data_IF_299115378895
#
_entry.id   IF_299115378895
#
_cell.length_a   1.000
_cell.length_b   1.000
_cell.length_c   1.000
_cell.angle_alpha   90.00
_cell.angle_beta   90.00
_cell.angle_gamma   90.00
#
_symmetry.space_group_name_H-M   'P 1'
#
loop_
_entity.id
_entity.type
_entity.pdbx_description
1 polymer ?
#
# COMPACT_ATOMS: atom_id res chain seq x y z
N UNK A 1 4.74 6.27 19.54
CA UNK A 1 3.18 6.68 20.56
C UNK A 1 3.51 6.19 22.01
N UNK A 2 3.94 4.65 22.44
CA UNK A 2 3.44 4.18 24.09
C UNK A 2 4.77 5.08 24.43
N UNK A 3 5.47 5.33 24.30
CA UNK A 3 6.57 5.79 24.99
C UNK A 3 6.26 7.52 25.43
N UNK A 4 5.93 8.12 24.31
CA UNK A 4 5.44 9.24 24.22
C UNK A 4 3.93 9.44 25.29
N UNK A 5 3.09 8.93 25.09
CA UNK A 5 1.92 8.66 26.25
C UNK A 5 2.63 8.17 27.51
N UNK A 6 3.62 7.13 27.64
CA UNK A 6 3.99 7.14 29.02
C UNK A 6 4.62 8.14 29.76
N UNK A 7 5.29 8.84 28.89
CA UNK A 7 6.01 10.29 29.55
C UNK A 7 5.10 11.15 30.24
N UNK A 8 4.27 11.26 29.67
CA UNK A 8 3.07 12.68 30.06
C UNK A 8 2.22 11.76 30.96
N UNK A 9 1.48 10.74 31.27
CA UNK A 9 1.16 10.09 32.64
C UNK A 9 2.27 10.02 33.77
N UNK A 10 3.62 9.72 33.29
CA UNK A 10 4.31 9.81 34.46
C UNK A 10 4.33 11.60 34.70
N UNK A 11 4.55 11.92 34.15
CA UNK A 11 4.46 14.10 34.82
C UNK A 11 2.84 14.10 35.57
N UNK A 12 1.63 13.56 35.79
CA UNK A 12 0.90 13.80 36.40
C UNK A 12 0.70 12.62 38.17
N UNK A 13 0.22 13.31 39.13
CA UNK A 13 0.00 12.86 39.75
C UNK A 13 -1.19 12.15 40.17
N UNK A 14 -1.29 11.18 39.95
CA UNK A 14 -2.28 9.69 39.92
C UNK A 14 -1.94 8.82 41.17
N UNK A 15 -3.17 8.17 41.35
CA UNK A 15 -2.65 7.21 42.32
C UNK A 15 -2.17 6.13 41.58
N UNK A 16 -1.47 5.09 42.66
CA UNK A 16 -0.77 3.77 42.02
C UNK A 16 -1.54 3.05 41.30
N UNK A 17 -2.89 2.40 41.51
CA UNK A 17 -3.91 1.99 41.20
C UNK A 17 -4.13 2.63 39.50
N UNK A 18 -4.44 4.13 39.47
CA UNK A 18 -4.67 4.80 38.57
C UNK A 18 -3.87 4.90 37.22
N UNK A 19 -2.62 4.60 37.85
CA UNK A 19 -1.49 5.34 36.94
C UNK A 19 -0.97 3.51 35.89
N UNK A 20 -1.08 2.60 36.62
CA UNK A 20 -1.62 0.90 36.49
C UNK A 20 -2.28 0.93 35.31
N UNK A 21 -3.35 1.09 35.65
CA UNK A 21 -4.27 1.05 34.77
C UNK A 21 -4.23 2.06 33.46
N UNK A 22 -3.50 3.43 33.70
CA UNK A 22 -2.84 4.03 32.12
C UNK A 22 -2.39 3.49 31.55
N UNK A 23 -0.82 2.84 32.09
CA UNK A 23 -0.25 2.29 31.15
C UNK A 23 -1.03 1.30 30.96
N UNK A 24 -1.50 0.49 31.29
CA UNK A 24 -2.10 -1.18 30.78
C UNK A 24 -2.86 -0.47 29.34
N UNK A 25 -3.71 0.66 29.20
CA UNK A 25 -4.57 1.32 28.50
C UNK A 25 -3.82 1.90 27.21
N UNK A 26 -2.61 2.38 27.73
CA UNK A 26 -1.65 2.70 26.48
C UNK A 26 -0.87 2.07 25.58
N UNK A 27 -0.60 0.55 26.57
CA UNK A 27 0.04 -0.46 26.06
C UNK A 27 -1.08 -1.32 24.79
N UNK A 28 -2.24 -1.12 25.14
CA UNK A 28 -3.41 -1.55 24.39
C UNK A 28 -4.01 -0.88 23.25
N UNK A 29 -3.42 0.28 23.61
CA UNK A 29 -3.80 1.08 21.95
C UNK A 29 -3.61 0.63 20.62
N UNK A 30 -4.16 0.80 19.56
CA UNK A 30 -4.16 0.39 18.52
C UNK A 30 -3.18 1.17 17.63
N UNK A 31 -2.77 1.19 15.97
CA UNK A 31 -1.95 2.01 15.42
C UNK A 31 -2.59 3.47 15.18
N UNK A 32 -3.66 2.99 15.24
CA UNK A 32 -4.61 4.76 15.41
C UNK A 32 -5.17 5.00 16.44
N UNK A 33 -4.72 4.64 17.43
CA UNK A 33 -5.13 5.23 18.68
C UNK A 33 -6.22 5.01 19.59
N UNK A 34 -6.98 4.11 19.14
CA UNK A 34 -8.25 3.72 19.74
C UNK A 34 -7.91 2.52 20.86
N UNK A 35 -8.71 2.38 22.16
CA UNK A 35 -8.87 1.40 22.80
C UNK A 35 -10.09 0.55 22.48
N UNK A 36 -9.77 -0.60 21.54
CA UNK A 36 -10.62 -1.47 21.21
C UNK A 36 -11.06 -2.85 22.40
N UNK A 37 -10.40 -2.76 23.63
CA UNK A 37 -10.78 -3.63 24.11
C UNK A 37 -11.67 -3.83 25.31
N UNK A 38 -12.97 -4.60 25.81
CA UNK A 38 -13.78 -4.90 26.69
C UNK A 38 -13.19 -4.56 27.80
N UNK A 39 -14.03 -3.33 28.66
CA UNK A 39 -13.39 -2.29 29.83
C UNK A 39 -13.24 -3.38 30.95
N UNK A 40 -14.35 -4.46 30.89
CA UNK A 40 -14.19 -5.73 32.33
C UNK A 40 -13.47 -6.47 32.22
N UNK A 41 -12.81 -6.86 30.66
CA UNK A 41 -11.41 -7.84 30.39
C UNK A 41 -10.32 -6.86 30.94
N UNK A 42 -10.77 -6.12 30.66
CA UNK A 42 -9.32 -5.22 31.01
C UNK A 42 -9.23 -4.57 32.45
N UNK A 43 -10.29 -4.43 33.04
CA UNK A 43 -10.35 -4.67 34.78
C UNK A 43 -9.45 -5.67 35.17
N UNK A 44 -10.14 -6.88 35.24
CA UNK A 44 -9.61 -7.92 35.27
C UNK A 44 -7.95 -8.32 35.37
N UNK A 45 -7.69 -7.98 33.97
CA UNK A 45 -5.98 -7.95 33.55
C UNK A 45 -5.09 -7.35 34.55
N UNK A 46 -5.66 -5.95 34.96
CA UNK A 46 -4.86 -5.32 35.97
C UNK A 46 -5.31 -5.44 37.56
N UNK A 47 -6.46 -5.77 37.48
CA UNK A 47 -6.67 -6.11 39.24
C UNK A 47 -7.42 -5.11 39.68
N UNK A 48 -8.15 -3.95 38.96
CA UNK A 48 -8.59 -2.64 39.94
C UNK A 48 -10.16 -2.96 39.65
N UNK A 49 -10.88 -1.65 40.11
CA UNK A 49 -12.10 -1.96 40.43
C UNK A 49 -12.74 -1.37 39.13
N UNK A 50 -14.30 -1.20 38.17
CA UNK A 50 -14.09 -0.65 37.10
C UNK A 50 -14.15 0.97 37.42
N UNK A 51 -14.49 1.30 38.44
CA UNK A 51 -14.69 3.04 38.62
C UNK A 51 -13.21 3.39 38.43
N UNK A 52 -11.64 2.74 38.88
CA UNK A 52 -10.46 3.84 38.82
C UNK A 52 -9.98 2.93 37.65
N UNK A 53 -10.73 2.08 36.59
CA UNK A 53 -10.46 2.18 35.54
C UNK A 53 -11.07 3.01 34.37
N UNK A 54 -12.33 3.15 34.92
CA UNK A 54 -12.88 4.46 34.20
C UNK A 54 -11.86 5.99 34.22
N UNK A 55 -11.62 6.33 35.35
CA UNK A 55 -11.07 7.40 35.64
C UNK A 55 -9.47 7.35 35.14
N UNK A 56 -8.59 6.26 35.38
CA UNK A 56 -7.36 5.85 34.34
C UNK A 56 -8.31 5.93 32.94
N UNK A 57 -9.05 6.20 32.06
CA UNK A 57 -9.20 6.10 31.13
C UNK A 57 -9.68 7.32 30.08
N UNK A 58 -10.16 7.96 31.39
CA UNK A 58 -10.55 9.82 31.07
C UNK A 58 -9.01 10.56 31.47
N UNK A 59 -8.05 9.89 32.46
CA UNK A 59 -6.86 10.60 32.46
C UNK A 59 -6.08 10.51 31.14
N UNK A 60 -6.46 8.94 30.71
CA UNK A 60 -5.54 8.79 29.25
C UNK A 60 -5.95 9.58 27.81
N UNK A 61 -7.29 9.43 27.97
CA UNK A 61 -8.04 10.53 26.82
C UNK A 61 -7.83 11.94 26.94
N UNK A 62 -7.34 12.67 28.33
CA UNK A 62 -6.76 13.83 28.39
C UNK A 62 -5.41 13.52 27.70
N UNK A 63 -4.53 12.90 27.62
CA UNK A 63 -3.58 12.90 27.19
C UNK A 63 -3.45 13.66 25.83
N UNK A 64 -2.15 14.13 25.22
CA UNK A 64 -2.13 14.57 23.56
C UNK A 64 -1.16 13.40 23.25
N UNK A 65 -1.93 13.08 21.81
CA UNK A 65 -2.67 14.01 20.82
C UNK A 65 -4.12 14.06 21.43
N UNK A 66 -5.26 14.85 21.38
CA UNK A 66 -6.30 15.18 21.58
C UNK A 66 -7.15 13.86 20.63
N UNK A 67 -8.08 13.27 21.61
CA UNK A 67 -8.63 11.76 20.78
C UNK A 67 -8.24 10.76 21.10
N UNK A 68 -7.10 10.11 21.46
CA UNK A 68 -6.51 9.20 21.87
C UNK A 68 -7.19 8.26 22.77
N UNK A 69 -6.99 7.10 23.00
CA UNK A 69 -7.56 5.98 23.81
C UNK A 69 -9.47 6.34 23.77
N UNK A 70 -10.07 6.68 22.55
CA UNK A 70 -11.41 7.03 22.15
C UNK A 70 -11.20 5.13 21.88
N UNK A 71 -12.93 4.94 22.18
CA UNK A 71 -13.49 3.66 21.73
C UNK A 71 -13.91 3.78 19.99
N UNK A 72 -14.57 4.70 19.82
CA UNK A 72 -15.02 4.82 18.53
C UNK A 72 -14.91 6.22 17.82
N UNK A 73 -14.76 6.14 16.39
CA UNK A 73 -14.63 7.30 16.07
C UNK A 73 -15.39 8.70 16.39
N UNK A 74 -16.68 8.89 16.78
CA UNK A 74 -17.36 9.18 17.52
C UNK A 74 -17.29 9.97 18.91
N UNK A 75 -16.59 9.16 19.61
CA UNK A 75 -16.02 9.37 21.23
C UNK A 75 -14.47 10.42 20.81
N UNK A 76 -13.55 9.81 19.99
CA UNK A 76 -12.40 10.20 19.22
C UNK A 76 -12.52 12.22 19.11
N UNK A 77 -13.48 12.38 17.91
CA UNK A 77 -13.66 13.30 17.67
C UNK A 77 -14.68 14.40 18.55
N UNK A 78 -15.31 13.90 19.46
CA UNK A 78 -15.75 14.36 20.87
C UNK A 78 -14.72 14.81 21.73
N UNK A 79 -14.03 14.00 21.77
CA UNK A 79 -12.79 14.61 22.42
C UNK A 79 -12.10 15.78 21.89
N UNK A 80 -11.83 15.76 20.14
CA UNK A 80 -10.95 16.72 20.16
C UNK A 80 -12.13 17.88 19.75
N UNK A 81 -13.15 18.28 19.61
CA UNK A 81 -14.08 19.27 20.15
C UNK A 81 -14.16 19.70 21.51
N UNK A 82 -14.39 19.04 22.12
CA UNK A 82 -13.76 19.06 23.74
C UNK A 82 -13.10 20.11 23.99
N UNK A 83 -11.74 19.86 24.17
CA UNK A 83 -10.43 20.09 24.43
C UNK A 83 -10.32 21.24 23.64
N UNK A 84 -11.03 21.75 22.43
CA UNK A 84 -11.23 23.07 21.69
C UNK A 84 -12.15 23.81 22.31
N UNK A 85 -12.81 23.26 23.13
CA UNK A 85 -13.77 24.54 24.12
C UNK A 85 -14.66 24.55 23.48
N UNK A 86 -15.47 24.02 22.19
CA UNK A 86 -16.51 24.27 20.91
C UNK A 86 -17.86 23.34 21.87
N UNK A 87 -18.75 23.92 22.44
CA UNK A 87 -20.03 23.74 22.66
C UNK A 87 -21.07 24.18 21.81
N UNK A 88 -21.36 23.03 20.86
CA UNK A 88 -22.54 23.45 19.95
C UNK A 88 -23.38 21.87 20.02
N UNK A 89 -24.24 21.94 20.41
CA UNK A 89 -25.05 20.41 20.92
C UNK A 89 -25.78 20.08 19.39
N UNK A 90 -25.63 20.70 18.74
CA UNK A 90 -25.74 20.31 17.01
C UNK A 90 -24.85 19.48 16.58
N UNK A 91 -23.02 20.10 16.38
CA UNK A 91 -22.58 19.46 16.25
C UNK A 91 -21.82 18.31 16.64
N UNK A 92 -22.11 18.58 17.99
CA UNK A 92 -21.82 17.18 19.23
C UNK A 92 -22.90 15.89 18.70
N UNK A 93 -23.93 16.61 18.42
CA UNK A 93 -25.15 15.30 17.56
C UNK A 93 -24.84 14.66 16.84
N UNK A 94 -24.65 15.45 15.94
CA UNK A 94 -23.99 15.16 14.70
C UNK A 94 -22.62 14.19 14.70
N UNK A 95 -21.78 14.29 15.33
CA UNK A 95 -20.58 13.27 15.45
C UNK A 95 -21.10 12.39 16.55
N UNK A 96 -22.01 12.39 17.48
CA UNK A 96 -22.55 11.48 17.78
C UNK A 96 -23.46 10.46 17.37
N UNK A 97 -24.30 10.80 16.62
CA UNK A 97 -25.69 9.78 16.07
C UNK A 97 -25.15 9.59 14.62
N UNK A 98 -24.86 10.82 13.74
CA UNK A 98 -25.49 10.58 12.36
C UNK A 98 -23.44 10.74 11.64
N UNK A 99 -22.62 10.39 12.28
CA UNK A 99 -21.36 10.45 11.32
C UNK A 99 -21.60 9.27 10.15
N UNK A 100 -22.14 8.37 10.27
CA UNK A 100 -22.34 7.91 9.17
C UNK A 100 -22.70 8.25 7.99
N UNK A 101 -24.27 9.18 8.24
CA UNK A 101 -24.75 9.65 7.58
C UNK A 101 -24.46 11.01 6.52
N UNK A 102 -23.05 11.62 7.08
CA UNK A 102 -22.04 12.43 6.29
C UNK A 102 -21.32 11.81 5.62
N UNK A 103 -20.70 10.48 5.81
CA UNK A 103 -20.14 9.54 5.10
C UNK A 103 -20.77 8.84 3.91
N UNK A 104 -22.10 8.60 4.18
CA UNK A 104 -23.30 8.94 2.76
C UNK A 104 -23.50 9.76 2.22
N UNK A 105 -23.35 11.06 2.68
CA UNK A 105 -23.45 12.22 1.66
C UNK A 105 -24.93 12.42 2.27
N UNK A 106 -25.60 12.08 3.19
CA UNK A 106 -27.13 12.35 3.43
C UNK A 106 -27.61 13.88 3.64
N UNK A 107 -27.29 14.99 2.99
CA UNK A 107 -26.98 16.24 3.55
C UNK A 107 -28.83 16.61 3.71
N UNK A 108 -29.23 16.35 3.12
CA UNK A 108 -30.61 16.37 2.94
C UNK A 108 -31.76 15.99 3.70
N UNK A 109 -31.25 15.05 4.75
CA UNK A 109 -31.61 14.35 5.94
C UNK A 109 -31.24 14.99 6.36
N UNK A 110 -29.97 15.21 6.94
CA UNK A 110 -29.34 15.65 8.15
C UNK A 110 -30.33 17.41 8.63
N UNK A 111 -30.19 18.13 7.40
CA UNK A 111 -30.78 19.33 7.56
C UNK A 111 -31.87 19.45 8.18
N UNK A 112 -32.77 18.28 7.66
CA UNK A 112 -34.41 18.05 7.74
C UNK A 112 -34.48 17.54 9.70
N UNK A 113 -33.51 16.71 9.69
CA UNK A 113 -33.38 16.16 11.24
C UNK A 113 -32.62 17.49 12.13
N UNK A 114 -31.89 18.31 11.71
CA UNK A 114 -31.55 18.95 12.95
C UNK A 114 -32.46 20.29 12.32
N UNK A 115 -33.06 20.82 11.89
CA UNK A 115 -34.22 22.03 11.43
C UNK A 115 -32.96 22.93 11.27
N UNK A 116 -31.83 22.53 10.45
CA UNK A 116 -30.68 23.68 10.44
C UNK A 116 -30.92 23.90 8.52
N UNK A 117 -30.27 25.34 8.19
CA UNK A 117 -30.04 25.66 6.47
C UNK A 117 -28.98 25.11 6.25
N UNK A 118 -28.93 24.67 5.07
CA UNK A 118 -27.44 24.27 4.61
C UNK A 118 -26.40 24.34 4.55
N UNK A 119 -26.23 25.93 4.70
CA UNK A 119 -24.95 26.59 4.94
C UNK A 119 -24.54 26.32 5.81
N UNK A 120 -25.34 26.28 6.64
CA UNK A 120 -25.08 26.25 8.33
C UNK A 120 -24.43 24.47 8.85
N UNK A 121 -24.88 23.36 7.71
CA UNK A 121 -24.49 22.26 8.04
C UNK A 121 -23.27 22.12 7.15
N UNK A 122 -22.97 22.65 6.34
CA UNK A 122 -21.91 22.74 5.17
C UNK A 122 -20.58 23.19 6.06
N UNK A 123 -21.13 24.24 6.96
CA UNK A 123 -19.93 24.74 8.15
C UNK A 123 -19.28 23.88 9.02
N UNK A 124 -20.27 22.88 9.70
CA UNK A 124 -20.65 21.93 10.08
C UNK A 124 -19.67 21.05 10.14
N UNK A 125 -19.87 20.45 8.94
CA UNK A 125 -19.06 19.70 7.79
C UNK A 125 -17.63 19.92 7.61
N UNK A 126 -17.81 21.07 7.22
CA UNK A 126 -16.39 21.72 6.67
C UNK A 126 -15.23 21.41 8.18
N UNK A 127 -15.81 22.23 9.28
CA UNK A 127 -15.33 21.71 10.44
C UNK A 127 -14.54 20.35 10.56
N UNK A 128 -15.81 19.44 10.42
CA UNK A 128 -15.41 17.80 11.03
C UNK A 128 -14.28 17.30 10.13
N UNK A 129 -14.39 17.93 9.11
CA UNK A 129 -13.33 17.58 8.41
C UNK A 129 -11.70 18.15 8.59
N UNK A 130 -11.53 18.92 9.51
CA UNK A 130 -10.81 19.39 10.25
C UNK A 130 -9.97 18.68 11.39
N UNK A 131 -11.01 17.69 11.67
CA UNK A 131 -10.69 17.00 12.62
C UNK A 131 -9.82 15.70 12.26
N UNK A 132 -8.80 15.26 13.21
CA UNK A 132 -7.90 13.80 12.85
C UNK A 132 -8.82 12.58 13.74
N UNK A 133 -9.71 11.84 12.46
CA UNK A 133 -10.36 10.81 12.89
C UNK A 133 -8.94 9.34 13.28
N UNK A 134 -7.39 9.46 13.68
CA UNK A 134 -6.38 8.82 13.73
C UNK A 134 -5.31 9.66 14.80
N UNK A 135 -5.75 9.87 15.65
CA UNK A 135 -4.79 11.05 16.44
C UNK A 135 -3.65 10.25 16.20
N UNK A 136 -3.19 8.65 16.78
CA UNK A 136 -1.77 8.04 16.99
C UNK A 136 -1.13 8.19 15.23
N UNK A 137 -1.52 8.83 14.32
CA UNK A 137 -1.50 8.77 12.92
C UNK A 137 -0.16 9.24 12.58
N UNK A 138 0.30 10.33 13.81
CA UNK A 138 1.80 11.37 13.99
C UNK A 138 2.91 10.64 14.61
N UNK A 139 2.51 9.22 15.29
CA UNK A 139 3.81 8.88 15.70
C UNK A 139 3.99 7.03 14.81
N UNK A 140 2.72 7.36 13.87
CA UNK A 140 2.73 5.74 12.93
C UNK A 140 4.45 6.12 12.38
N UNK A 141 5.73 5.47 12.60
CA UNK A 141 6.61 5.50 11.65
C UNK A 141 6.24 4.72 10.15
N UNK A 142 6.08 5.39 9.30
CA UNK A 142 6.04 5.22 7.77
C UNK A 142 7.75 4.14 7.97
N UNK A 143 7.41 2.78 8.38
CA UNK A 143 7.88 2.07 7.27
C UNK A 143 7.77 1.57 6.15
N UNK A 144 8.01 2.98 5.35
CA UNK A 144 8.47 2.94 3.79
C UNK A 144 9.20 1.34 3.82
N UNK A 145 8.83 0.47 3.53
CA UNK A 145 9.82 -1.20 3.37
C UNK A 145 9.47 -0.45 1.50
N UNK A 146 11.66 -0.18 1.92
CA UNK A 146 12.29 0.56 0.58
C UNK A 146 11.98 -1.06 -0.02
N UNK A 147 11.84 -1.17 -1.10
CA UNK A 147 11.92 -2.87 -2.24
C UNK A 147 12.67 -2.11 -3.03
N UNK A 148 14.28 -3.13 -2.29
CA UNK A 148 15.22 -3.21 -3.15
C UNK A 148 14.98 -3.78 -4.88
N UNK A 149 15.69 -3.03 -5.72
CA UNK A 149 15.65 -3.63 -6.86
C UNK A 149 16.16 -5.18 -7.27
N UNK A 150 15.81 -5.90 -8.01
CA UNK A 150 16.87 -6.74 -8.82
C UNK A 150 17.61 -6.48 -10.06
N UNK A 151 16.98 -5.66 -10.71
CA UNK A 151 17.65 -4.81 -11.84
C UNK A 151 17.62 -3.29 -12.14
N UNK A 152 18.63 -3.10 -12.69
CA UNK A 152 18.55 -1.39 -12.73
C UNK A 152 18.64 -1.48 -14.40
N UNK A 153 17.64 -0.64 -15.12
CA UNK A 153 17.73 -0.08 -16.07
C UNK A 153 18.52 1.37 -16.64
N UNK A 154 19.38 1.96 -17.54
CA UNK A 154 19.66 2.87 -17.55
C UNK A 154 19.70 3.57 -19.06
N UNK A 155 19.19 4.52 -19.64
CA UNK A 155 19.08 4.76 -20.52
C UNK A 155 20.77 5.16 -21.07
N UNK A 156 20.95 4.47 -22.40
CA UNK A 156 22.50 5.22 -22.67
C UNK A 156 22.39 5.74 -24.36
N UNK A 157 23.43 6.25 -25.02
CA UNK A 157 23.33 6.72 -26.20
C UNK A 157 22.32 6.12 -27.30
N UNK A 158 23.15 4.79 -26.91
CA UNK A 158 22.19 3.50 -28.28
C UNK A 158 21.25 2.60 -27.40
N UNK A 159 20.48 3.36 -26.67
CA UNK A 159 19.50 2.20 -25.97
C UNK A 159 19.78 2.32 -24.77
N UNK A 160 18.58 1.44 -23.87
CA UNK A 160 18.62 0.65 -22.80
C UNK A 160 19.51 0.06 -22.37
N UNK A 161 20.71 -0.11 -21.12
CA UNK A 161 21.52 -1.04 -20.51
C UNK A 161 20.86 -1.50 -19.44
N UNK A 162 20.53 -2.72 -19.34
CA UNK A 162 19.78 -3.51 -17.88
C UNK A 162 21.42 -4.26 -17.43
N UNK A 163 21.53 -3.84 -16.17
CA UNK A 163 22.14 -4.33 -15.18
C UNK A 163 21.85 -4.84 -14.44
N UNK A 164 22.06 -6.21 -13.23
CA UNK A 164 21.84 -6.65 -11.98
C UNK A 164 22.00 -5.96 -11.04
N UNK A 165 21.33 -5.66 -10.42
CA UNK A 165 21.93 -4.97 -8.64
C UNK A 165 22.35 -6.09 -7.73
N UNK A 166 23.94 -6.12 -7.80
CA UNK A 166 24.72 -6.83 -7.48
C UNK A 166 24.78 -6.90 -5.08
N UNK A 167 24.59 -5.54 -4.94
CA UNK A 167 24.10 -4.91 -3.18
C UNK A 167 23.31 -6.46 -2.61
N UNK A 168 22.55 -7.10 -3.22
CA UNK A 168 21.50 -8.28 -2.72
C UNK A 168 21.73 -9.57 -2.17
N UNK A 169 23.35 -9.40 -2.88
CA UNK A 169 23.65 -11.39 -2.97
C UNK A 169 24.64 -11.41 -2.51
N UNK A 170 25.67 -11.72 -1.20
CA UNK A 170 27.33 -11.74 -0.68
C UNK A 170 27.97 -12.42 -1.99
N UNK A 171 29.22 -12.16 -1.69
CA UNK A 171 29.73 -12.82 -3.01
C UNK A 171 30.14 -14.45 -2.34
N UNK A 172 29.67 -15.70 -2.67
CA UNK A 172 30.70 -16.35 -2.84
C UNK A 172 31.53 -17.31 -3.07
N UNK A 173 32.57 -17.54 -2.05
CA UNK A 173 34.05 -17.90 -2.45
C UNK A 173 33.93 -19.61 -1.90
N UNK A 174 34.73 -20.53 -2.67
CA UNK A 174 34.99 -21.87 -1.79
C UNK A 174 36.01 -21.17 -0.96
N UNK A 175 36.37 -22.33 0.16
CA UNK A 175 37.53 -21.94 0.89
C UNK A 175 38.65 -22.88 0.66
N UNK A 176 39.78 -21.93 0.21
CA UNK A 176 41.08 -22.90 -0.65
C UNK A 176 41.50 -23.94 0.74
N UNK A 177 41.22 -23.52 1.88
CA UNK A 177 41.46 -24.67 3.16
C UNK A 177 41.03 -26.56 2.36
N UNK A 178 39.60 -26.26 2.06
CA UNK A 178 39.28 -27.49 1.90
C UNK A 178 40.11 -28.10 0.29
N UNK A 179 40.57 -27.24 -0.46
CA UNK A 179 41.32 -27.56 -1.96
C UNK A 179 42.68 -27.79 -0.98
N UNK A 180 42.92 -27.22 -0.63
CA UNK A 180 44.39 -28.11 -0.13
C UNK A 180 44.48 -29.13 0.93
N UNK A 181 43.56 -29.63 1.80
CA UNK A 181 42.94 -30.61 2.13
C UNK A 181 42.96 -31.89 1.58
N UNK A 182 42.24 -31.79 0.06
CA UNK A 182 42.67 -32.58 -0.64
C UNK A 182 43.73 -33.36 -1.43
N UNK A 183 44.77 -32.47 -1.31
CA UNK A 183 46.38 -32.37 -2.03
C UNK A 183 46.74 -33.73 -0.97
N UNK A 184 46.47 -33.09 0.40
CA UNK A 184 47.54 -33.88 1.96
C UNK A 184 46.74 -35.23 1.71
N UNK A 185 48.11 -36.17 2.27
CA UNK A 185 47.34 -37.96 2.55
C UNK A 185 46.79 -38.31 3.31
N UNK A 186 45.24 -37.98 3.00
CA UNK A 186 44.23 -38.27 4.02
C UNK A 186 44.01 -39.17 3.81
N UNK A 187 42.70 -39.76 4.53
CA UNK A 187 42.25 -41.41 4.57
C UNK A 187 41.15 -41.54 3.13
N UNK A 188 40.55 -42.13 2.62
CA UNK A 188 39.82 -42.44 1.33
C UNK A 188 38.13 -41.99 1.88
N UNK A 189 38.10 -41.94 2.54
CA UNK A 189 36.68 -42.31 2.82
C UNK A 189 36.55 -40.36 3.35
N UNK A 190 37.49 -39.80 4.15
CA UNK A 190 37.38 -38.72 4.50
C UNK A 190 37.26 -37.71 3.22
N UNK A 191 38.48 -38.14 1.94
CA UNK A 191 38.75 -37.30 0.72
C UNK A 191 37.70 -37.67 -0.22
N UNK A 192 36.84 -38.78 0.00
CA UNK A 192 35.49 -38.67 -0.57
C UNK A 192 34.39 -37.99 -0.34
N UNK A 193 34.21 -37.90 1.00
CA UNK A 193 32.98 -36.61 1.83
C UNK A 193 33.25 -35.39 1.22
N UNK A 194 34.97 -34.82 1.44
CA UNK A 194 35.33 -33.58 1.34
C UNK A 194 35.00 -33.17 -0.29
N UNK A 195 35.19 -34.34 -1.26
CA UNK A 195 35.18 -34.11 -2.63
C UNK A 195 33.65 -34.41 -3.26
N UNK A 196 32.71 -34.25 -2.76
CA UNK A 196 31.29 -34.56 -2.84
C UNK A 196 30.65 -33.03 -1.86
N UNK A 197 31.22 -33.03 -1.23
CA UNK A 197 30.30 -31.38 -0.47
C UNK A 197 31.41 -30.50 -1.52
N UNK A 198 32.44 -30.26 -1.82
CA UNK A 198 33.03 -29.42 -3.01
C UNK A 198 32.34 -28.96 -4.44
N UNK A 199 31.84 -30.39 -5.16
CA UNK A 199 31.29 -30.46 -6.60
C UNK A 199 29.63 -30.06 -5.83
N UNK A 200 29.27 -30.02 -4.48
CA UNK A 200 28.02 -29.58 -4.21
C UNK A 200 27.77 -28.23 -4.22
N UNK A 201 29.02 -27.61 -3.66
CA UNK A 201 29.75 -26.16 -3.23
C UNK A 201 29.53 -25.74 -4.52
N UNK A 202 30.24 -25.91 -5.60
CA UNK A 202 30.88 -25.57 -6.87
C UNK A 202 29.12 -25.72 -7.68
N UNK A 203 28.06 -26.67 -7.53
CA UNK A 203 27.28 -26.90 -8.75
C UNK A 203 25.64 -25.39 -7.99
N UNK A 204 25.68 -25.31 -6.54
CA UNK A 204 25.33 -24.10 -5.98
C UNK A 204 25.28 -22.92 -6.34
N UNK A 205 26.80 -22.74 -6.18
CA UNK A 205 27.49 -21.51 -7.06
C UNK A 205 27.36 -21.05 -8.37
N UNK A 206 27.37 -22.30 -9.25
CA UNK A 206 27.27 -22.34 -10.42
C UNK A 206 25.17 -22.01 -10.74
N UNK A 207 23.87 -22.85 -10.43
CA UNK A 207 22.80 -22.78 -10.21
C UNK A 207 22.71 -20.90 -9.44
N UNK A 208 23.16 -20.04 -8.61
CA UNK A 208 22.84 -18.66 -8.81
C UNK A 208 23.49 -18.01 -9.86
N UNK A 209 24.54 -18.44 -10.46
CA UNK A 209 24.94 -17.61 -11.38
C UNK A 209 23.92 -17.68 -12.73
N UNK A 210 23.55 -18.82 -13.05
CA UNK A 210 22.43 -19.54 -13.87
C UNK A 210 20.94 -18.81 -13.25
N UNK A 211 21.02 -18.74 -12.51
CA UNK A 211 19.77 -17.87 -12.37
C UNK A 211 19.73 -16.51 -12.15
N UNK A 212 21.06 -15.85 -12.08
CA UNK A 212 21.21 -14.20 -12.20
C UNK A 212 21.32 -13.74 -13.80
N UNK A 213 21.43 -14.80 -14.76
CA UNK A 213 22.01 -14.98 -16.06
C UNK A 213 20.39 -14.81 -16.66
N UNK A 214 19.57 -15.62 -15.82
CA UNK A 214 18.11 -15.93 -16.51
C UNK A 214 17.53 -14.68 -15.87
N UNK A 215 17.92 -13.76 -14.67
CA UNK A 215 16.97 -12.79 -14.94
C UNK A 215 16.92 -11.60 -15.49
N UNK A 216 18.52 -11.79 -15.64
CA UNK A 216 18.82 -10.35 -16.65
C UNK A 216 18.66 -10.50 -17.91
N UNK A 217 18.51 -11.92 -18.59
CA UNK A 217 18.01 -12.15 -20.37
C UNK A 217 16.52 -11.77 -20.61
N UNK A 218 15.56 -12.35 -19.02
CA UNK A 218 14.63 -11.61 -19.00
C UNK A 218 13.86 -10.43 -18.80
N UNK A 219 15.13 -9.97 -18.46
CA UNK A 219 14.77 -7.99 -18.02
C UNK A 219 15.50 -7.90 -19.44
N UNK A 220 16.28 -7.96 -20.10
CA UNK A 220 16.75 -7.69 -21.71
C UNK A 220 15.72 -8.22 -22.46
N UNK A 221 14.89 -9.07 -22.20
CA UNK A 221 13.65 -9.47 -23.16
C UNK A 221 12.49 -7.87 -23.07
N UNK A 222 12.50 -8.25 -21.96
CA UNK A 222 11.22 -7.15 -21.42
C UNK A 222 11.28 -5.71 -21.90
N UNK A 223 12.62 -4.98 -21.93
CA UNK A 223 13.07 -3.88 -21.80
C UNK A 223 13.01 -3.90 -23.40
N UNK A 224 13.47 -4.53 -24.48
CA UNK A 224 13.92 -4.42 -25.57
C UNK A 224 12.57 -4.43 -26.34
N UNK A 225 11.34 -5.53 -25.78
CA UNK A 225 9.44 -5.84 -25.98
C UNK A 225 8.96 -4.19 -25.77
N UNK A 226 9.56 -3.59 -24.86
CA UNK A 226 8.43 -2.55 -24.26
C UNK A 226 9.17 -1.32 -24.37
N UNK A 227 10.10 -1.23 -25.30
CA UNK A 227 10.77 0.25 -25.64
C UNK A 227 10.15 1.65 -25.60
N UNK A 228 8.96 1.04 -25.77
CA UNK A 228 7.86 2.74 -26.15
C UNK A 228 7.55 3.82 -25.11
N UNK A 229 7.19 2.21 -24.11
CA UNK A 229 7.22 2.83 -22.33
C UNK A 229 8.42 3.20 -21.54
N UNK A 230 9.68 2.88 -22.07
CA UNK A 230 10.73 3.39 -21.06
C UNK A 230 11.04 4.87 -21.50
N UNK A 231 10.86 5.03 -23.15
CA UNK A 231 10.97 6.56 -23.47
C UNK A 231 9.68 7.21 -23.60
N UNK A 232 9.21 6.96 -23.87
CA UNK A 232 7.23 7.84 -23.45
C UNK A 232 6.43 7.89 -22.36
N UNK A 233 6.65 6.27 -21.81
CA UNK A 233 6.55 6.33 -20.14
C UNK A 233 4.95 5.83 -20.51
N UNK A 234 4.78 5.71 -19.19
CA UNK A 234 3.68 4.59 -18.57
C UNK A 234 1.92 4.32 -19.48
N UNK A 235 1.76 5.23 -20.84
CA UNK A 235 0.89 5.33 -21.57
C UNK A 235 1.41 4.70 -22.65
N UNK A 236 2.35 3.89 -23.14
CA UNK A 236 3.10 3.24 -24.23
C UNK A 236 2.97 2.30 -23.96
N UNK A 237 2.32 1.70 -22.83
CA UNK A 237 2.71 0.05 -22.55
C UNK A 237 2.37 -0.70 -23.54
N UNK A 238 3.39 -1.80 -24.13
CA UNK A 238 2.41 -3.08 -25.25
C UNK A 238 1.81 -4.16 -24.77
N UNK A 239 1.32 -4.31 -25.11
CA UNK A 239 0.41 -6.07 -24.64
C UNK A 239 1.60 -6.88 -25.00
N UNK A 240 1.75 -7.81 -23.73
CA UNK A 240 2.90 -8.64 -24.13
C UNK A 240 2.57 -10.19 -22.92
N UNK A 241 2.92 -10.71 -23.55
CA UNK A 241 2.86 -12.25 -23.25
C UNK A 241 3.62 -12.88 -22.58
N UNK A 242 3.46 -13.81 -21.38
CA UNK A 242 5.04 -14.80 -21.12
C UNK A 242 5.45 -15.60 -22.40
N UNK A 243 4.87 -15.89 -23.01
CA UNK A 243 4.85 -16.50 -24.57
C UNK A 243 6.01 -15.95 -25.34
N UNK A 244 6.17 -14.41 -25.49
CA UNK A 244 6.24 -13.44 -26.62
C UNK A 244 7.98 -13.68 -25.58
N UNK A 245 7.93 -13.37 -24.22
CA UNK A 245 9.51 -13.83 -24.07
C UNK A 245 9.94 -15.10 -23.71
N UNK A 246 9.23 -16.05 -23.74
CA UNK A 246 9.56 -17.79 -23.66
C UNK A 246 10.44 -17.72 -25.32
N UNK A 247 9.89 -17.22 -26.40
CA UNK A 247 10.33 -17.15 -27.21
C UNK A 247 11.42 -16.42 -28.00
N UNK A 248 11.81 -15.78 -27.37
CA UNK A 248 12.65 -14.47 -27.39
C UNK A 248 14.38 -14.77 -26.59
N UNK A 249 13.57 -15.68 -25.17
CA UNK A 249 14.93 -16.20 -24.26
C UNK A 249 15.36 -17.30 -24.55
N UNK A 250 14.19 -18.04 -25.09
CA UNK A 250 14.30 -19.81 -25.72
C UNK A 250 14.41 -20.42 -24.17
N UNK A 251 13.95 -19.99 -23.42
CA UNK A 251 13.62 -20.23 -21.72
C UNK A 251 11.75 -21.09 -21.94
N UNK A 252 11.60 -21.83 -21.30
CA UNK A 252 9.79 -22.23 -21.35
C UNK A 252 9.02 -21.38 -20.25
N UNK A 253 7.65 -21.11 -20.59
CA UNK A 253 6.84 -20.10 -20.12
C UNK A 253 6.96 -19.90 -18.51
N UNK A 254 7.01 -21.61 -18.03
CA UNK A 254 6.86 -21.67 -16.30
C UNK A 254 8.32 -21.67 -16.16
N UNK A 255 9.34 -21.15 -16.58
CA UNK A 255 10.76 -20.43 -16.23
C UNK A 255 10.30 -19.09 -16.12
N UNK A 256 9.57 -18.68 -17.14
CA UNK A 256 9.53 -16.84 -16.93
C UNK A 256 8.28 -16.36 -16.00
N UNK A 257 7.42 -17.36 -15.94
CA UNK A 257 6.45 -17.24 -14.48
C UNK A 257 7.33 -16.95 -13.23
N UNK A 258 8.14 -18.07 -13.06
CA UNK A 258 8.89 -18.18 -11.62
C UNK A 258 9.85 -17.25 -11.68
N UNK A 259 10.18 -16.54 -12.94
CA UNK A 259 11.40 -15.70 -12.80
C UNK A 259 10.91 -13.74 -12.27
N UNK A 260 9.66 -14.10 -12.74
CA UNK A 260 8.66 -12.31 -12.80
C UNK A 260 8.58 -12.25 -11.50
N UNK A 261 7.77 -13.31 -11.09
CA UNK A 261 6.91 -12.95 -9.48
C UNK A 261 8.09 -12.23 -8.63
N UNK A 262 7.78 -11.78 -7.47
CA UNK A 262 8.36 -11.28 -6.92
C UNK A 262 9.86 -10.78 -7.03
N UNK A 263 9.80 -10.33 -8.24
CA UNK A 263 11.13 -9.29 -8.99
C UNK A 263 10.88 -8.39 -9.66
N UNK A 264 11.74 -7.21 -8.92
CA UNK A 264 11.47 -5.81 -9.51
C UNK A 264 12.90 -5.23 -10.26
N UNK A 265 12.63 -3.97 -11.07
CA UNK A 265 13.69 -3.03 -11.58
C UNK A 265 13.41 -1.81 -11.97
N UNK A 266 14.24 -1.15 -11.83
CA UNK A 266 14.22 0.36 -11.34
C UNK A 266 14.80 0.21 -12.78
N UNK A 267 14.01 1.31 -12.86
CA UNK A 267 13.87 2.21 -14.31
C UNK A 267 14.01 3.71 -14.07
N UNK A 268 14.24 4.06 -15.35
CA UNK A 268 13.92 5.62 -15.29
C UNK A 268 13.36 6.29 -14.80
N UNK A 269 11.94 5.55 -14.86
CA UNK A 269 10.01 5.88 -14.99
C UNK A 269 9.93 5.74 -13.42
N UNK A 270 10.83 4.69 -12.74
CA UNK A 270 10.21 4.78 -11.32
C UNK A 270 10.72 3.17 -11.27
N UNK A 271 10.18 2.60 -10.05
CA UNK A 271 10.29 1.19 -9.59
C UNK A 271 8.97 0.16 -9.95
N UNK A 272 9.21 -0.90 -11.13
CA UNK A 272 8.44 -1.51 -11.50
C UNK A 272 8.41 -3.03 -10.88
N UNK A 273 7.64 -3.79 -10.84
CA UNK A 273 7.67 -5.52 -10.58
C UNK A 273 7.52 -5.86 -12.12
N UNK A 274 8.62 -6.70 -12.66
CA UNK A 274 8.34 -6.97 -13.63
C UNK A 274 6.76 -7.73 -14.19
N UNK A 275 6.54 -8.19 -13.52
CA UNK A 275 4.65 -8.82 -13.31
C UNK A 275 4.14 -7.53 -14.16
N UNK A 276 4.16 -6.27 -13.98
CA UNK A 276 3.27 -5.17 -14.26
C UNK A 276 3.84 -4.99 -15.67
N UNK A 277 4.95 -5.55 -16.44
CA UNK A 277 5.10 -5.53 -18.00
C UNK A 277 4.24 -6.70 -19.20
N UNK A 278 3.78 -7.43 -18.32
CA UNK A 278 2.38 -8.11 -19.08
C UNK A 278 1.00 -8.68 -18.80
N UNK A 279 1.17 -7.53 -20.17
CA UNK A 279 -0.53 -7.27 -19.90
C UNK A 279 -1.50 -7.50 -21.20
N UNK A 280 -2.66 -8.39 -20.82
CA UNK A 280 -3.28 -8.75 -22.21
C UNK A 280 -4.15 -7.52 -22.81
N UNK A 281 -3.87 -7.55 -23.82
CA UNK A 281 -4.25 -6.56 -24.66
C UNK A 281 -5.84 -6.76 -25.20
N UNK A 282 -6.24 -6.21 -26.20
CA UNK A 282 -7.90 -5.48 -26.05
C UNK A 282 -7.26 -5.31 -27.53
N UNK A 283 -7.96 -5.56 -29.00
CA UNK A 283 -7.52 -5.16 -29.82
C UNK A 283 -8.46 -4.10 -30.34
N UNK A 284 -7.85 -2.59 -31.13
CA UNK A 284 -8.10 -1.46 -31.63
C UNK A 284 -8.50 -1.73 -32.60
N UNK A 285 -9.49 -0.75 -33.49
CA UNK A 285 -10.06 -0.96 -34.65
C UNK A 285 -9.19 -1.37 -35.77
N UNK A 286 -7.61 -0.28 -35.37
CA UNK A 286 -6.41 -0.22 -36.98
C UNK A 286 -6.00 -1.66 -36.70
N UNK A 287 -6.54 -2.77 -35.78
CA UNK A 287 -5.76 -3.95 -35.34
C UNK A 287 -4.34 -3.82 -34.26
N UNK A 288 -4.27 -2.71 -34.29
CA UNK A 288 -3.58 -2.74 -32.91
C UNK A 288 -3.96 -2.96 -31.67
N UNK A 289 -2.44 -4.03 -30.58
CA UNK A 289 -3.59 -4.36 -29.58
C UNK A 289 -3.09 -2.70 -28.43
N UNK A 290 -4.74 -2.41 -27.67
CA UNK A 290 -4.38 -1.39 -26.57
C UNK A 290 -4.09 -2.47 -25.24
N UNK A 291 -3.17 -2.06 -24.48
CA UNK A 291 -2.70 -2.97 -22.90
C UNK A 291 -4.45 -2.28 -22.40
N UNK A 292 -4.31 -3.34 -21.33
CA UNK A 292 -5.16 -2.92 -20.14
C UNK A 292 -4.86 -2.13 -19.17
N UNK A 293 -3.62 -1.56 -19.10
CA UNK A 293 -3.13 -0.74 -18.13
C UNK A 293 -2.98 0.87 -18.94
N UNK A 294 -3.00 1.16 -20.10
CA UNK A 294 -3.35 2.15 -20.65
C UNK A 294 -4.70 2.36 -21.11
N UNK A 295 -5.78 1.86 -20.74
CA UNK A 295 -7.29 2.04 -20.79
C UNK A 295 -7.61 2.66 -19.54
N UNK A 296 -6.63 1.62 -18.48
CA UNK A 296 -7.11 2.09 -17.36
C UNK A 296 -6.17 3.78 -16.56
N UNK A 297 -5.08 3.99 -17.49
CA UNK A 297 -4.45 5.08 -17.17
C UNK A 297 -5.22 6.12 -17.76
N UNK A 298 -6.20 5.67 -18.95
CA UNK A 298 -6.74 6.78 -20.03
C UNK A 298 -8.41 7.22 -19.17
N UNK A 299 -8.76 5.88 -18.80
CA UNK A 299 -10.24 6.58 -17.87
C UNK A 299 -9.68 6.99 -16.81
N UNK A 300 -8.54 6.80 -16.04
CA UNK A 300 -7.83 8.23 -14.79
C UNK A 300 -8.10 9.34 -15.48
N UNK A 301 -7.26 9.58 -16.63
CA UNK A 301 -7.61 10.82 -16.91
C UNK A 301 -8.35 11.31 -17.46
N UNK A 302 -9.24 10.56 -18.17
CA UNK A 302 -10.89 11.19 -18.68
C UNK A 302 -11.78 12.00 -16.92
N UNK A 303 -11.59 10.83 -16.17
CA UNK A 303 -12.44 10.86 -14.91
C UNK A 303 -11.85 12.61 -14.75
N UNK A 304 -9.93 12.80 -13.89
CA UNK A 304 -9.58 13.28 -13.26
C UNK A 304 -9.79 14.74 -14.06
N UNK A 305 -10.36 15.02 -15.54
CA UNK A 305 -10.92 16.01 -16.05
C UNK A 305 -11.84 16.11 -16.28
N UNK A 306 -12.60 15.53 -15.64
CA UNK A 306 -14.51 15.56 -15.63
C UNK A 306 -14.89 17.00 -14.70
N UNK A 307 -15.81 17.71 -15.33
CA UNK A 307 -16.70 18.52 -14.44
C UNK A 307 -17.19 17.56 -13.12
N UNK A 308 -16.65 17.92 -12.16
CA UNK A 308 -17.32 17.83 -10.63
C UNK A 308 -18.92 18.05 -10.44
N UNK A 309 -18.85 18.80 -10.77
CA UNK A 309 -20.56 19.38 -10.64
C UNK A 309 -21.56 18.52 -11.29
N UNK A 310 -21.39 17.92 -12.72
CA UNK A 310 -21.47 16.72 -13.44
C UNK A 310 -20.46 15.97 -13.97
N UNK A 311 -20.57 15.03 -12.90
CA UNK A 311 -19.35 13.40 -13.43
C UNK A 311 -19.73 12.75 -14.29
N UNK A 312 -19.39 12.60 -14.77
CA UNK A 312 -19.56 11.49 -16.56
C UNK A 312 -19.71 9.76 -16.54
N UNK A 313 -21.11 9.45 -16.75
CA UNK A 313 -21.28 8.45 -16.42
C UNK A 313 -20.47 7.22 -17.24
N UNK A 314 -20.78 5.72 -17.12
CA UNK A 314 -20.15 4.84 -17.37
C UNK A 314 -20.23 5.00 -19.07
N UNK A 315 -21.21 4.79 -19.38
CA UNK A 315 -21.76 4.97 -20.68
C UNK A 315 -21.01 5.74 -21.66
N UNK A 316 -21.00 7.32 -20.93
CA UNK A 316 -20.15 8.39 -21.77
C UNK A 316 -18.80 8.04 -21.59
N UNK A 317 -17.91 7.20 -20.87
CA UNK A 317 -16.78 7.32 -20.58
C UNK A 317 -16.63 6.22 -22.12
N UNK A 318 -17.23 5.29 -22.01
CA UNK A 318 -17.41 4.17 -23.42
C UNK A 318 -17.38 4.59 -24.29
N UNK A 319 -18.49 5.72 -24.61
CA UNK A 319 -18.50 6.66 -25.55
C UNK A 319 -17.16 7.50 -26.11
N UNK A 320 -16.71 8.01 -25.31
CA UNK A 320 -15.36 9.15 -25.73
C UNK A 320 -14.34 7.43 -25.88
N UNK A 321 -14.15 6.81 -24.93
CA UNK A 321 -13.35 5.66 -25.00
C UNK A 321 -12.78 5.42 -26.91
N UNK A 322 -14.31 4.57 -26.85
CA UNK A 322 -14.62 4.22 -28.66
C UNK A 322 -14.39 5.14 -29.69
N UNK A 323 -14.55 6.52 -29.42
CA UNK A 323 -14.52 7.48 -30.20
C UNK A 323 -12.89 7.86 -30.76
N UNK A 324 -11.75 6.98 -29.93
CA UNK A 324 -10.56 7.23 -29.49
C UNK A 324 -9.96 5.51 -30.15
N UNK A 325 -10.66 5.15 -30.49
CA UNK A 325 -10.08 3.71 -31.70
C UNK A 325 -10.60 2.51 -29.97
N UNK A 326 -10.21 2.96 -29.21
CA UNK A 326 -10.36 1.91 -28.22
C UNK A 326 -12.09 1.34 -27.98
N UNK A 327 -12.67 -0.17 -28.56
CA UNK A 327 -13.41 -1.03 -28.41
C UNK A 327 -13.23 -1.45 -26.94
N UNK A 328 -14.45 -0.91 -26.33
CA UNK A 328 -14.69 -1.81 -24.85
C UNK A 328 -16.27 -1.29 -24.56
N UNK A 329 -16.66 -2.23 -23.54
CA UNK A 329 -17.65 -2.63 -22.90
C UNK A 329 -17.94 -1.72 -21.99
N UNK A 330 -19.52 -1.18 -21.84
CA UNK A 330 -19.56 -0.67 -20.77
C UNK A 330 -19.41 -1.02 -19.06
N UNK A 331 -19.86 -2.45 -19.37
CA UNK A 331 -19.43 -3.46 -18.21
C UNK A 331 -17.98 -3.43 -18.09
N UNK A 332 -17.04 -3.02 -18.77
CA UNK A 332 -15.55 -3.40 -18.60
C UNK A 332 -15.04 -2.09 -17.94
N UNK A 333 -15.55 -1.01 -18.56
CA UNK A 333 -15.07 0.27 -18.03
C UNK A 333 -15.63 0.13 -16.66
N UNK A 334 -16.62 -0.26 -16.43
CA UNK A 334 -17.27 -0.15 -14.47
C UNK A 334 -16.11 -0.91 -13.50
N UNK A 335 -15.72 -2.06 -14.47
CA UNK A 335 -15.58 -3.06 -13.64
C UNK A 335 -13.52 -2.29 -13.48
N UNK A 336 -13.21 -1.45 -14.43
CA UNK A 336 -11.58 -1.01 -14.33
C UNK A 336 -11.97 0.39 -13.59
N UNK A 337 -12.79 0.51 -13.45
CA UNK A 337 -12.99 2.18 -12.42
C UNK A 337 -13.44 1.37 -11.13
N UNK A 338 -13.78 0.32 -10.82
CA UNK A 338 -13.85 -0.33 -9.11
C UNK A 338 -12.67 -1.01 -8.97
N UNK A 339 -11.63 -1.58 -9.73
CA UNK A 339 -10.40 -1.90 -9.55
C UNK A 339 -9.30 -0.47 -9.39
N UNK A 340 -9.99 0.45 -10.14
CA UNK A 340 -9.07 1.64 -9.51
C UNK A 340 -9.60 2.57 -8.06
N UNK A 341 -10.31 1.93 -7.63
CA UNK A 341 -11.50 2.36 -6.66
C UNK A 341 -11.96 3.90 -7.10
N UNK A 342 -12.12 4.08 -7.58
CA UNK A 342 -12.89 5.10 -8.22
C UNK A 342 -14.55 5.30 -7.99
N UNK A 343 -15.19 5.79 -6.67
CA UNK A 343 -16.64 5.23 -7.19
C UNK A 343 -17.70 5.93 -8.38
N UNK A 344 -18.80 5.45 -8.59
CA UNK A 344 -19.37 5.97 -9.47
C UNK A 344 -20.17 7.20 -9.52
N UNK A 345 -20.56 7.68 -11.01
CA UNK A 345 -20.86 8.67 -10.89
C UNK A 345 -21.98 9.68 -10.15
N UNK A 346 -22.55 9.40 -8.99
CA UNK A 346 -23.31 9.25 -8.60
C UNK A 346 -22.92 9.82 -7.01
N UNK A 347 -21.64 9.34 -6.64
CA UNK A 347 -20.91 9.64 -5.63
C UNK A 347 -20.20 10.77 -5.59
N UNK A 348 -19.69 10.71 -6.75
CA UNK A 348 -18.55 11.79 -7.13
C UNK A 348 -19.03 13.23 -7.70
N UNK A 349 -20.67 12.98 -7.61
CA UNK A 349 -20.92 14.59 -7.05
C UNK A 349 -20.62 15.51 -6.53
N UNK A 350 -19.75 16.54 -6.26
CA UNK A 350 -19.93 17.82 -5.38
C UNK A 350 -21.01 18.67 -5.45
N UNK A 351 -21.51 19.16 -4.24
CA UNK A 351 -22.28 20.33 -4.03
C UNK A 351 -21.68 21.52 -4.72
#
# INVERSE_FOLDING_TARGET
MYDYLSQQLRLMSLDSKVFAAGCYIIRTLNKDGYFKEDIRNACRNVGVAEEVFAEALEVVQSLEPSGIAARNISECLLLQIKDKGISDKVLENIIMEDIEMIGAHKYKELCKKYSIPSEKLKAYIDYIKTLDPRPARQFASDENQYVLPDVVVERKNHGFEVRLNNDSLPSLKISSFYEKMLKDSIEKETKDYIKEKLQSSLMLIKNIEQRKNTVLKVAKGIVEEQEEFFLYGKNHIKPMILRDIAEKTGFHESTISRTVNGKYMLTPKGLFEFKYFFSSGVKDCDGDMVSNINIKNELKDIIDKENKKKPLSDQKICDILNLKGINISRRTVAKYREELNIPGSSIRKEI
#
